data_IF_894059626835
#
_entry.id   IF_894059626835
#
_cell.length_a   1.000
_cell.length_b   1.000
_cell.length_c   1.000
_cell.angle_alpha   90.00
_cell.angle_beta   90.00
_cell.angle_gamma   90.00
#
_symmetry.space_group_name_H-M   'P 1'
#
loop_
_entity.id
_entity.type
_entity.pdbx_description
1 polymer ?
#
# COMPACT_ATOMS: atom_id res chain seq x y z
N UNK A 1 60.24 38.25 -37.22
CA UNK A 1 59.11 36.91 -37.60
C UNK A 1 57.84 37.54 -36.88
N UNK A 2 56.72 38.44 -36.90
CA UNK A 2 55.66 37.93 -36.36
C UNK A 2 54.38 36.79 -36.14
N UNK A 3 54.28 36.54 -35.50
CA UNK A 3 53.01 35.80 -35.49
C UNK A 3 53.28 34.68 -33.80
N UNK A 4 52.34 34.38 -33.33
CA UNK A 4 50.92 34.99 -32.73
C UNK A 4 50.93 34.77 -31.87
N UNK A 5 50.41 36.06 -30.82
CA UNK A 5 49.80 36.08 -29.73
C UNK A 5 48.41 36.57 -29.85
N UNK A 6 46.86 35.35 -30.10
CA UNK A 6 45.77 35.87 -30.14
C UNK A 6 44.97 34.56 -30.77
N UNK A 7 45.04 33.99 -29.37
CA UNK A 7 43.85 32.79 -28.89
C UNK A 7 43.92 32.02 -27.53
N UNK A 8 43.41 32.66 -26.85
CA UNK A 8 42.64 32.13 -25.30
C UNK A 8 41.51 32.83 -24.91
N UNK A 9 40.80 31.69 -25.76
CA UNK A 9 39.66 32.39 -25.86
C UNK A 9 38.98 30.90 -26.42
N UNK A 10 38.07 29.90 -26.06
CA UNK A 10 37.08 29.05 -25.91
C UNK A 10 37.87 27.79 -25.76
N UNK A 11 37.03 26.47 -24.65
CA UNK A 11 37.64 25.21 -24.08
C UNK A 11 37.77 25.19 -22.65
N UNK A 12 37.94 25.51 -21.83
CA UNK A 12 37.65 24.86 -20.97
C UNK A 12 36.15 24.58 -19.91
N UNK A 13 35.55 25.60 -19.96
CA UNK A 13 33.47 25.11 -19.28
C UNK A 13 32.80 24.61 -20.46
N UNK A 14 33.04 23.53 -20.96
CA UNK A 14 32.40 22.41 -21.17
C UNK A 14 32.28 20.54 -20.68
N UNK A 15 32.61 21.06 -19.67
CA UNK A 15 32.70 19.30 -18.76
C UNK A 15 31.65 19.66 -17.41
N UNK A 16 30.54 19.22 -17.62
CA UNK A 16 29.46 18.95 -16.03
C UNK A 16 28.62 20.31 -16.01
N UNK A 17 27.66 19.89 -17.47
CA UNK A 17 26.19 20.39 -16.84
C UNK A 17 25.44 18.61 -17.69
N UNK A 18 26.03 17.79 -16.90
CA UNK A 18 24.85 16.96 -16.51
C UNK A 18 23.48 17.04 -15.65
N UNK A 19 22.97 18.20 -16.12
CA UNK A 19 21.41 18.62 -15.92
C UNK A 19 20.93 17.22 -15.54
N UNK A 20 21.03 16.61 -13.89
CA UNK A 20 19.89 15.79 -13.02
C UNK A 20 18.65 16.61 -13.90
N UNK A 21 17.94 16.31 -14.76
CA UNK A 21 16.56 16.37 -14.21
C UNK A 21 15.83 15.96 -13.30
N UNK A 22 15.83 16.51 -12.18
CA UNK A 22 15.01 15.87 -10.74
C UNK A 22 14.11 16.19 -12.03
N UNK A 23 13.66 15.02 -11.96
CA UNK A 23 11.87 14.93 -12.14
C UNK A 23 11.43 15.68 -11.15
N UNK A 24 11.06 17.05 -11.45
CA UNK A 24 10.25 17.89 -10.49
C UNK A 24 8.86 17.03 -10.40
N UNK A 25 8.82 16.00 -9.26
CA UNK A 25 7.42 15.22 -9.06
C UNK A 25 6.06 16.73 -8.84
N UNK A 26 5.27 16.01 -9.20
CA UNK A 26 3.99 17.11 -8.48
C UNK A 26 3.78 16.81 -7.26
N UNK A 27 4.92 17.59 -6.58
CA UNK A 27 4.60 17.68 -4.79
C UNK A 27 3.06 17.83 -5.11
N UNK A 28 2.51 17.46 -4.25
CA UNK A 28 0.59 18.00 -3.72
C UNK A 28 1.46 19.24 -3.10
N UNK A 29 0.62 19.91 -3.93
CA UNK A 29 0.63 21.50 -3.33
C UNK A 29 0.16 21.53 -1.51
N UNK A 30 0.96 21.12 -0.50
CA UNK A 30 0.75 21.22 0.51
C UNK A 30 -0.78 21.78 0.75
N UNK A 31 -0.73 23.78 0.19
CA UNK A 31 -2.02 24.31 0.64
C UNK A 31 -3.47 24.23 0.18
N UNK A 32 -3.81 22.69 -0.87
CA UNK A 32 -4.77 22.19 -0.66
C UNK A 32 -5.19 21.14 -0.13
N UNK A 33 -4.41 20.78 0.72
CA UNK A 33 -4.80 19.56 1.42
C UNK A 33 -4.41 20.24 2.80
N UNK A 34 -4.84 20.78 3.56
CA UNK A 34 -4.72 21.38 4.93
C UNK A 34 -5.92 21.19 5.93
N UNK A 35 -6.39 20.00 5.81
CA UNK A 35 -7.65 19.37 6.55
C UNK A 35 -7.18 17.57 6.64
N UNK A 36 -5.40 17.24 5.88
CA UNK A 36 -4.86 16.04 6.05
C UNK A 36 -4.23 16.05 7.36
N UNK A 37 -3.45 14.82 7.78
CA UNK A 37 -2.34 15.22 8.78
C UNK A 37 -0.89 15.42 7.88
N UNK A 38 -0.09 16.07 8.25
CA UNK A 38 1.21 16.15 7.85
C UNK A 38 2.46 14.82 7.27
N UNK A 39 2.21 14.06 8.14
CA UNK A 39 2.42 12.49 8.34
C UNK A 39 1.99 11.89 7.31
N UNK A 40 0.21 11.96 6.95
CA UNK A 40 -0.19 11.30 5.94
C UNK A 40 -0.01 11.60 4.57
N UNK A 41 0.37 12.89 4.55
CA UNK A 41 0.96 13.71 3.61
C UNK A 41 2.59 13.04 3.37
N UNK A 42 3.14 13.56 3.84
CA UNK A 42 4.94 12.86 3.66
C UNK A 42 4.40 11.84 3.32
N UNK A 43 3.97 10.68 3.63
CA UNK A 43 3.86 9.05 3.30
C UNK A 43 3.39 8.70 2.16
N UNK A 44 2.19 9.62 1.35
CA UNK A 44 1.89 9.77 0.46
C UNK A 44 2.95 10.49 -0.97
N UNK A 45 3.56 11.37 -0.57
CA UNK A 45 4.96 11.75 -1.26
C UNK A 45 5.88 10.47 -0.95
N UNK A 46 6.21 9.58 -0.24
CA UNK A 46 7.26 8.09 -0.27
C UNK A 46 7.92 8.56 0.76
N UNK A 47 7.68 9.32 2.09
CA UNK A 47 7.99 9.11 3.21
C UNK A 47 8.50 7.83 3.38
N UNK A 48 10.01 7.47 4.18
CA UNK A 48 10.36 6.35 4.72
C UNK A 48 9.93 6.25 6.59
N UNK A 49 9.02 7.51 6.92
CA UNK A 49 8.47 7.73 8.38
C UNK A 49 7.29 7.18 8.39
N UNK A 50 7.00 5.85 8.85
CA UNK A 50 5.69 5.51 8.58
C UNK A 50 4.89 5.92 10.22
N UNK A 51 3.63 5.42 10.35
CA UNK A 51 3.19 5.75 11.42
C UNK A 51 3.46 3.88 12.24
N UNK A 52 3.94 4.07 13.54
CA UNK A 52 4.08 2.90 14.41
C UNK A 52 2.98 2.85 15.43
N UNK A 53 2.57 1.50 15.81
CA UNK A 53 1.75 1.16 16.68
C UNK A 53 2.53 1.43 18.47
N UNK A 54 2.38 1.73 19.19
CA UNK A 54 3.39 1.79 20.15
C UNK A 54 3.65 0.61 20.73
N UNK A 55 4.36 0.39 20.47
CA UNK A 55 5.14 -0.83 21.13
C UNK A 55 5.82 -0.78 22.84
N UNK A 56 5.32 -0.64 23.47
CA UNK A 56 6.04 -0.31 25.06
C UNK A 56 6.86 -1.78 25.03
N UNK A 57 6.51 -3.19 24.30
CA UNK A 57 6.90 -4.46 25.38
C UNK A 57 7.33 -5.31 24.35
N UNK A 58 7.42 -5.09 23.26
CA UNK A 58 7.94 -6.30 21.67
C UNK A 58 9.39 -5.97 21.80
N UNK A 59 10.45 -4.69 21.72
CA UNK A 59 11.47 -4.74 21.69
C UNK A 59 12.37 -5.81 22.82
N UNK A 60 12.03 -5.93 23.44
CA UNK A 60 12.78 -6.83 24.45
C UNK A 60 12.58 -8.07 24.18
N UNK A 61 11.40 -8.66 23.97
CA UNK A 61 11.29 -10.22 23.09
C UNK A 61 12.27 -10.67 22.01
N UNK A 62 12.48 -9.47 21.36
CA UNK A 62 13.06 -9.71 19.98
C UNK A 62 14.36 -10.43 20.00
N UNK A 63 15.32 -9.43 21.17
CA UNK A 63 16.76 -9.31 21.32
C UNK A 63 17.23 -10.74 21.92
N UNK A 64 16.09 -11.48 22.74
CA UNK A 64 16.79 -12.63 23.57
C UNK A 64 16.78 -13.72 22.17
N UNK A 65 15.76 -13.84 21.37
CA UNK A 65 15.26 -15.17 20.79
C UNK A 65 16.43 -14.83 19.42
N UNK A 66 17.23 -14.03 18.96
CA UNK A 66 18.38 -13.87 17.86
C UNK A 66 19.48 -15.03 18.27
N UNK A 67 19.57 -15.45 19.52
CA UNK A 67 20.44 -15.95 19.81
C UNK A 67 20.65 -17.41 19.65
N UNK A 68 19.50 -17.98 19.31
CA UNK A 68 18.81 -19.48 19.31
C UNK A 68 18.21 -19.61 17.79
N UNK A 69 18.55 -18.54 17.00
CA UNK A 69 18.23 -19.00 15.31
C UNK A 69 19.06 -18.44 14.43
N UNK A 70 20.60 -18.10 14.98
CA UNK A 70 21.30 -18.07 14.09
C UNK A 70 22.03 -18.95 13.23
N UNK A 71 21.23 -19.75 11.63
CA UNK A 71 21.58 -20.81 11.24
C UNK A 71 19.80 -21.47 10.93
N UNK A 72 18.93 -20.77 11.30
CA UNK A 72 17.53 -21.01 10.43
C UNK A 72 16.89 -19.56 10.25
N UNK A 73 17.79 -19.41 8.96
CA UNK A 73 16.17 -18.43 7.64
C UNK A 73 15.21 -18.48 8.08
N UNK A 74 14.17 -18.19 8.69
CA UNK A 74 12.58 -18.12 8.52
C UNK A 74 11.98 -17.30 7.65
N UNK A 75 12.09 -17.84 6.62
CA UNK A 75 12.08 -17.21 5.47
C UNK A 75 10.25 -16.52 4.78
N UNK A 76 10.25 -16.53 6.26
CA UNK A 76 8.60 -16.03 6.08
C UNK A 76 8.46 -14.44 6.56
N UNK A 77 9.26 -14.08 6.45
CA UNK A 77 8.73 -12.06 6.40
C UNK A 77 8.28 -12.07 5.19
N UNK A 78 6.96 -11.19 4.82
CA UNK A 78 6.62 -10.89 3.68
C UNK A 78 7.62 -9.54 3.31
N UNK A 79 8.21 -9.69 2.38
CA UNK A 79 9.65 -9.30 2.63
C UNK A 79 10.02 -7.56 1.85
N UNK A 80 9.32 -6.77 1.96
CA UNK A 80 9.43 -5.47 1.93
C UNK A 80 10.42 -4.54 3.13
N UNK A 81 10.64 -3.33 2.61
CA UNK A 81 10.06 -2.10 4.03
C UNK A 81 9.14 -1.74 3.65
N UNK A 82 8.07 -1.98 5.34
CA UNK A 82 6.99 -1.91 5.84
C UNK A 82 6.35 -0.67 5.49
N UNK A 83 6.31 -0.05 4.20
CA UNK A 83 6.01 1.16 3.78
C UNK A 83 4.76 1.09 3.02
N UNK A 84 4.60 -0.09 1.95
CA UNK A 84 3.83 0.05 0.47
C UNK A 84 2.47 0.55 0.74
N UNK A 85 2.29 -0.37 1.71
CA UNK A 85 0.36 -0.57 2.61
C UNK A 85 0.52 0.95 2.92
N UNK A 86 1.18 1.61 4.14
CA UNK A 86 1.11 2.85 4.21
C UNK A 86 0.90 3.71 3.23
N UNK A 87 1.52 4.14 2.21
CA UNK A 87 1.49 4.34 1.24
C UNK A 87 0.34 4.24 -0.18
N UNK A 88 0.08 3.31 0.21
CA UNK A 88 -1.21 2.95 -0.80
C UNK A 88 -2.35 3.98 0.30
N UNK A 89 -2.42 3.44 1.85
CA UNK A 89 -3.48 3.76 2.51
C UNK A 89 -3.68 5.97 2.47
N UNK A 90 -2.55 5.97 2.34
CA UNK A 90 -2.33 7.22 2.19
C UNK A 90 -2.51 8.10 1.19
N UNK A 91 -2.30 7.78 -0.15
CA UNK A 91 -2.33 7.63 -1.42
C UNK A 91 -4.10 8.11 -1.42
N UNK A 92 -4.70 7.04 -1.01
CA UNK A 92 -6.36 6.82 -0.84
C UNK A 92 -6.82 7.93 0.01
N UNK A 93 -6.52 8.31 0.85
CA UNK A 93 -7.00 9.19 1.65
C UNK A 93 -6.75 10.49 1.45
N UNK A 94 -5.32 10.97 0.49
CA UNK A 94 -4.93 12.11 -0.50
C UNK A 94 -6.30 12.28 -1.25
N UNK A 95 -6.62 11.35 -2.40
CA UNK A 95 -7.32 11.28 -3.10
C UNK A 95 -8.66 11.62 -2.87
N UNK A 96 -9.80 10.40 -1.88
CA UNK A 96 -10.73 11.15 -1.12
C UNK A 96 -10.54 12.30 -0.81
N UNK A 97 -9.86 13.02 0.57
CA UNK A 97 -10.12 14.01 0.35
C UNK A 97 -9.97 15.56 -0.59
N UNK A 98 -9.50 15.10 -1.50
CA UNK A 98 -9.67 16.14 -2.94
C UNK A 98 -11.03 15.72 -3.68
N UNK A 99 -11.28 15.18 -3.60
CA UNK A 99 -12.57 14.49 -4.55
C UNK A 99 -13.83 14.62 -3.41
N UNK A 100 -14.24 14.93 -2.21
CA UNK A 100 -15.27 14.10 -1.64
C UNK A 100 -14.85 15.38 -0.56
N UNK A 101 -13.90 15.91 -0.27
CA UNK A 101 -13.71 16.65 0.98
C UNK A 101 -13.52 16.10 2.44
N UNK A 102 -13.46 16.86 3.29
CA UNK A 102 -12.89 16.23 4.13
C UNK A 102 -13.94 15.33 5.24
N UNK A 103 -13.38 14.59 6.01
CA UNK A 103 -14.03 13.55 6.66
C UNK A 103 -13.23 13.30 8.13
N UNK A 104 -14.14 13.19 8.70
CA UNK A 104 -13.73 12.46 10.34
C UNK A 104 -12.51 11.47 9.99
N UNK A 105 -12.03 10.71 9.00
CA UNK A 105 -11.25 10.58 8.62
C UNK A 105 -10.11 10.72 8.69
N UNK A 106 -9.63 11.94 7.72
CA UNK A 106 -8.68 12.43 8.10
C UNK A 106 -8.49 13.37 9.21
N UNK A 107 -9.04 13.16 10.63
CA UNK A 107 -8.39 13.80 11.78
C UNK A 107 -7.39 12.46 12.41
N UNK A 108 -6.37 13.62 13.22
CA UNK A 108 -5.09 12.61 13.53
C UNK A 108 -5.46 11.46 14.27
N UNK A 109 -5.96 11.61 14.69
CA UNK A 109 -6.41 10.15 15.83
C UNK A 109 -7.28 9.19 14.90
N UNK A 110 -7.90 9.22 13.94
CA UNK A 110 -8.41 7.88 12.80
C UNK A 110 -7.68 8.04 12.05
N UNK A 111 -6.67 8.91 11.43
CA UNK A 111 -5.73 8.68 10.76
C UNK A 111 -4.41 7.72 10.93
N UNK A 112 -4.06 7.95 12.01
CA UNK A 112 -3.27 7.58 13.16
C UNK A 112 -3.81 5.99 12.91
N UNK A 113 -4.84 5.51 13.51
CA UNK A 113 -5.54 4.52 14.15
C UNK A 113 -5.17 3.42 12.31
N UNK A 114 -5.94 4.08 11.31
CA UNK A 114 -5.55 3.36 10.30
C UNK A 114 -4.29 3.02 9.33
N UNK A 115 -3.26 4.19 9.55
CA UNK A 115 -2.31 4.14 8.85
C UNK A 115 -1.54 2.89 10.09
N UNK A 116 -1.27 3.08 11.48
CA UNK A 116 -0.70 1.97 12.35
C UNK A 116 -0.83 0.81 12.16
N UNK A 117 -2.60 0.34 11.83
CA UNK A 117 -3.54 -0.89 11.87
C UNK A 117 -3.29 -1.57 10.35
N UNK A 118 -2.93 -0.40 9.15
CA UNK A 118 -3.03 -1.07 7.81
C UNK A 118 -1.27 -2.15 8.16
N UNK A 119 -0.42 -2.05 8.61
CA UNK A 119 1.04 -2.69 8.91
C UNK A 119 0.58 -4.48 9.82
N UNK A 120 -0.11 -4.18 10.54
CA UNK A 120 -0.63 -4.67 11.89
C UNK A 120 -0.54 -6.40 11.80
N UNK A 121 -1.21 -6.72 9.82
CA UNK A 121 -1.32 -8.08 9.98
C UNK A 121 -0.15 -8.75 9.71
N UNK A 122 0.74 -8.00 9.00
CA UNK A 122 2.35 -8.32 8.86
C UNK A 122 3.34 -8.94 9.90
N UNK A 123 2.76 -8.64 10.97
CA UNK A 123 3.55 -8.42 12.29
C UNK A 123 3.85 -10.02 12.76
N UNK A 124 5.18 -10.54 13.37
CA UNK A 124 4.67 -11.73 13.55
C UNK A 124 3.80 -11.85 15.05
N UNK A 125 3.54 -12.70 14.94
CA UNK A 125 2.52 -13.53 16.37
C UNK A 125 0.84 -12.87 15.92
N UNK A 126 0.64 -11.99 15.20
CA UNK A 126 -1.23 -11.55 14.48
C UNK A 126 -1.35 -12.25 13.73
N UNK A 127 -1.71 -11.74 12.64
CA UNK A 127 -2.41 -13.05 11.66
C UNK A 127 -1.71 -13.12 11.02
N UNK A 128 -0.35 -13.81 11.09
CA UNK A 128 0.75 -14.75 9.91
C UNK A 128 0.13 -15.75 10.14
N UNK A 129 -0.73 -16.20 10.12
CA UNK A 129 -1.31 -17.34 10.18
C UNK A 129 -0.37 -19.29 10.66
N UNK A 130 0.15 -18.93 11.50
CA UNK A 130 1.21 -19.71 12.10
C UNK A 130 2.68 -19.68 11.39
N UNK A 131 2.70 -18.46 10.81
CA UNK A 131 4.08 -18.37 9.59
C UNK A 131 3.58 -18.63 8.36
N UNK A 132 2.35 -19.22 7.81
CA UNK A 132 2.50 -19.31 6.65
C UNK A 132 1.62 -18.14 5.54
N UNK A 133 1.02 -17.14 6.17
CA UNK A 133 0.47 -15.98 6.14
C UNK A 133 -0.60 -16.78 4.56
N UNK A 134 -1.23 -17.46 5.01
CA UNK A 134 -2.30 -17.97 4.04
C UNK A 134 -3.97 -17.48 4.18
N UNK A 135 -4.01 -16.36 4.97
CA UNK A 135 -5.02 -15.78 4.64
C UNK A 135 -4.51 -14.38 4.28
N UNK A 136 -3.60 -13.94 3.80
CA UNK A 136 -2.94 -12.52 2.81
C UNK A 136 -3.38 -13.42 1.38
N UNK A 137 -3.45 -14.35 1.20
CA UNK A 137 -3.58 -14.79 -0.08
C UNK A 137 -4.65 -15.29 -0.64
N UNK A 138 -5.37 -14.73 -1.96
CA UNK A 138 -7.16 -15.17 -2.34
C UNK A 138 -6.46 -14.97 -3.94
N UNK A 139 -6.46 -16.18 -4.42
CA UNK A 139 -7.27 -16.40 -6.03
C UNK A 139 -8.45 -16.32 -6.45
N UNK A 140 -8.67 -15.48 -7.30
CA UNK A 140 -10.22 -15.53 -7.86
C UNK A 140 -10.38 -16.34 -8.69
N UNK A 141 -9.81 -17.34 -9.49
CA UNK A 141 -10.06 -18.18 -10.33
C UNK A 141 -10.74 -19.71 -9.53
N UNK A 142 -10.20 -20.07 -8.36
CA UNK A 142 -10.25 -20.39 -7.24
C UNK A 142 -11.11 -20.94 -5.96
N UNK A 143 -10.71 -19.34 -5.59
CA UNK A 143 -11.63 -18.96 -4.31
C UNK A 143 -10.98 -19.14 -3.37
N UNK A 144 -9.33 -19.91 -2.95
CA UNK A 144 -9.22 -20.19 -1.76
C UNK A 144 -7.77 -19.32 -1.72
N UNK A 145 -7.11 -19.65 -0.87
CA UNK A 145 -5.53 -19.04 -0.69
C UNK A 145 -5.13 -20.72 -1.02
N UNK A 146 -3.58 -20.24 -1.01
CA UNK A 146 -2.57 -21.12 -1.06
C UNK A 146 -2.31 -22.74 -0.66
N UNK A 147 -2.95 -22.47 0.63
CA UNK A 147 -3.12 -23.63 0.90
C UNK A 147 -4.68 -24.78 0.78
N UNK A 148 -5.27 -24.01 -0.38
CA UNK A 148 -6.45 -24.86 -0.66
C UNK A 148 -7.70 -24.22 0.80
N UNK A 149 -7.30 -23.18 1.36
CA UNK A 149 -8.58 -23.07 1.94
C UNK A 149 -9.55 -22.10 1.55
N UNK A 150 -10.60 -21.73 1.90
CA UNK A 150 -12.32 -20.56 1.73
C UNK A 150 -11.98 -19.41 2.39
N UNK A 151 -11.46 -19.67 3.71
CA UNK A 151 -10.87 -19.36 4.75
C UNK A 151 -10.40 -19.53 5.95
N UNK A 152 -9.06 -18.63 6.26
CA UNK A 152 -8.83 -17.53 5.94
C UNK A 152 -8.69 -16.88 4.46
N UNK A 153 -9.15 -15.95 3.69
CA UNK A 153 -8.70 -15.33 2.35
C UNK A 153 -8.22 -13.73 2.51
N UNK A 154 -7.73 -13.23 2.07
CA UNK A 154 -7.76 -12.13 1.72
C UNK A 154 -8.74 -11.24 1.94
N UNK A 155 -9.83 -12.00 0.42
CA UNK A 155 -11.20 -11.50 0.45
C UNK A 155 -12.07 -11.71 1.79
N UNK A 156 -12.02 -12.83 2.04
CA UNK A 156 -12.60 -12.99 3.74
C UNK A 156 -12.53 -11.95 4.46
N UNK A 157 -11.50 -11.75 4.60
CA UNK A 157 -10.64 -10.29 5.97
C UNK A 157 -10.54 -9.05 5.64
N UNK A 158 -10.72 -9.00 4.22
CA UNK A 158 -11.41 -7.86 4.25
C UNK A 158 -12.64 -7.44 4.22
N UNK A 159 -13.47 -8.54 3.90
CA UNK A 159 -15.20 -8.37 4.30
C UNK A 159 -15.18 -8.24 5.72
N UNK A 160 -14.46 -9.30 6.47
CA UNK A 160 -14.85 -9.17 7.87
C UNK A 160 -14.68 -7.95 8.92
N UNK A 161 -13.17 -7.49 8.64
CA UNK A 161 -12.86 -6.56 8.94
C UNK A 161 -13.60 -5.07 8.87
N UNK A 162 -14.51 -4.95 7.27
CA UNK A 162 -15.31 -3.84 6.72
C UNK A 162 -16.15 -4.26 8.06
N UNK A 163 -16.97 -5.54 8.35
CA UNK A 163 -18.02 -5.42 8.56
C UNK A 163 -18.13 -4.70 10.04
N UNK A 164 -16.77 -5.53 10.85
CA UNK A 164 -16.80 -4.85 12.32
C UNK A 164 -16.43 -3.76 12.33
N UNK A 165 -15.61 -2.98 11.36
CA UNK A 165 -15.48 -1.40 11.21
C UNK A 165 -16.86 -1.40 11.04
N UNK A 166 -17.88 -1.58 10.88
CA UNK A 166 -19.08 -0.99 10.53
C UNK A 166 -19.91 -1.01 12.02
N UNK A 167 -19.54 -2.05 12.13
CA UNK A 167 -20.33 -2.23 13.51
C UNK A 167 -19.94 -1.79 15.06
N UNK A 168 -18.55 -1.85 14.99
CA UNK A 168 -17.91 -1.05 15.96
C UNK A 168 -17.79 0.40 16.02
N UNK A 169 -18.24 1.43 14.35
CA UNK A 169 -18.44 2.83 14.10
C UNK A 169 -20.09 2.74 14.81
N UNK A 170 -20.67 1.98 14.78
CA UNK A 170 -22.44 2.18 14.62
C UNK A 170 -22.88 1.99 16.09
N UNK A 171 -21.75 1.24 16.95
CA UNK A 171 -21.70 1.16 18.84
C UNK A 171 -21.36 2.52 19.49
N UNK A 172 -20.48 3.41 18.20
CA UNK A 172 -19.91 4.61 19.10
C UNK A 172 -18.49 4.03 19.08
N UNK A 173 -17.77 2.69 19.21
CA UNK A 173 -16.31 2.44 19.41
C UNK A 173 -15.56 3.08 17.93
N UNK A 174 -15.12 4.54 17.91
CA UNK A 174 -14.45 4.87 16.56
C UNK A 174 -13.46 4.76 16.68
N UNK A 175 -12.80 4.42 17.85
CA UNK A 175 -10.84 4.05 17.60
C UNK A 175 -11.28 2.75 17.14
N UNK A 176 -11.65 1.87 17.80
CA UNK A 176 -12.05 0.59 17.28
C UNK A 176 -12.57 0.55 15.80
N UNK A 177 -13.58 1.26 15.30
CA UNK A 177 -13.72 1.29 14.12
C UNK A 177 -12.21 1.34 12.78
N UNK A 178 -11.68 2.64 13.46
CA UNK A 178 -10.72 2.38 12.62
C UNK A 178 -9.59 1.81 12.02
N UNK A 179 -9.07 1.43 13.73
CA UNK A 179 -8.68 0.30 13.85
C UNK A 179 -8.70 -1.48 12.80
N UNK A 180 -10.42 -1.13 13.27
CA UNK A 180 -10.61 -2.81 11.83
C UNK A 180 -10.59 -1.92 10.36
N UNK A 181 -11.27 -1.05 9.97
CA UNK A 181 -10.65 -0.55 8.60
C UNK A 181 -9.56 -0.65 8.18
N UNK A 182 -8.48 -0.22 8.71
CA UNK A 182 -6.98 -0.08 9.20
C UNK A 182 -6.60 -1.74 8.66
N UNK A 183 -6.82 -2.23 9.28
CA UNK A 183 -6.92 -4.13 9.05
C UNK A 183 -7.37 -4.57 7.45
N UNK A 184 -8.41 -4.20 7.38
CA UNK A 184 -9.26 -4.27 6.44
C UNK A 184 -8.44 -4.08 5.08
N UNK A 185 -7.61 -2.30 5.24
CA UNK A 185 -6.84 -1.84 3.72
C UNK A 185 -5.58 -2.69 3.58
N UNK A 186 -5.29 -3.38 4.78
CA UNK A 186 -4.37 -4.27 4.54
C UNK A 186 -4.59 -5.41 3.67
N UNK A 187 -5.62 -6.21 3.82
CA UNK A 187 -5.84 -7.61 2.77
C UNK A 187 -6.43 -6.54 1.43
N UNK A 188 -7.03 -5.25 1.34
CA UNK A 188 -7.46 -5.29 0.02
C UNK A 188 -6.33 -4.74 -0.93
N UNK A 189 -4.95 -4.17 0.02
CA UNK A 189 -3.71 -3.33 -0.89
C UNK A 189 -3.55 -5.52 -1.24
N UNK A 190 -3.31 -6.50 -0.26
CA UNK A 190 -2.84 -7.88 -0.89
C UNK A 190 -2.90 -8.42 -2.03
N UNK A 191 -4.53 -8.16 -1.93
CA UNK A 191 -5.36 -9.17 -3.07
C UNK A 191 -4.96 -8.46 -4.24
N UNK A 192 -4.18 -6.43 -4.60
CA UNK A 192 -3.99 -6.03 -5.19
C UNK A 192 -2.50 -6.40 -5.72
N UNK A 193 -1.58 -7.43 -5.17
CA UNK A 193 -0.54 -7.74 -5.23
C UNK A 193 -0.55 -9.01 -6.59
N UNK A 194 0.12 -9.07 -7.53
CA UNK A 194 -0.42 -10.67 -8.31
C UNK A 194 -0.19 -11.72 -7.92
N UNK A 195 1.34 -11.84 -6.90
CA UNK A 195 1.20 -13.17 -6.35
C UNK A 195 0.44 -13.60 -5.25
N UNK A 196 0.14 -12.57 -4.56
CA UNK A 196 -0.62 -12.72 -3.82
C UNK A 196 -2.47 -13.65 -4.52
N UNK A 197 -2.76 -13.05 -5.67
CA UNK A 197 -3.95 -13.36 -6.08
C UNK A 197 -3.56 -14.37 -6.93
N UNK A 198 -2.51 -15.58 -7.12
CA UNK A 198 -1.91 -16.51 -7.68
C UNK A 198 -1.77 -17.69 -7.03
N UNK A 199 -2.22 -17.28 -5.78
CA UNK A 199 -1.52 -18.52 -4.79
C UNK A 199 0.53 -18.24 -5.06
N UNK A 200 0.78 -17.61 -5.39
CA UNK A 200 1.96 -17.80 -5.54
C UNK A 200 3.38 -17.13 -4.21
N UNK A 201 3.76 -17.93 -3.24
CA UNK A 201 4.70 -17.84 -2.27
C UNK A 201 6.30 -16.80 -2.57
N UNK A 202 6.66 -16.71 -1.16
CA UNK A 202 8.32 -16.55 -1.57
C UNK A 202 8.98 -17.81 -1.97
N UNK A 203 8.09 -19.15 -1.45
CA UNK A 203 9.14 -20.09 -1.70
C UNK A 203 9.40 -20.94 -3.10
N UNK A 204 8.41 -20.27 -4.04
CA UNK A 204 8.30 -20.90 -5.54
C UNK A 204 7.77 -19.90 -6.42
N UNK A 205 8.38 -18.92 -5.93
CA UNK A 205 8.29 -17.61 -7.22
C UNK A 205 9.05 -16.24 -6.55
N UNK A 206 9.38 -15.33 -7.30
CA UNK A 206 9.99 -14.05 -7.38
C UNK A 206 9.14 -13.22 -6.25
N UNK A 207 8.20 -13.37 -5.88
CA UNK A 207 7.10 -12.87 -4.42
C UNK A 207 8.12 -11.67 -3.97
N UNK A 208 8.66 -12.23 -3.38
CA UNK A 208 9.56 -10.76 -2.20
C UNK A 208 10.60 -10.28 -3.05
N UNK A 209 11.50 -10.44 -4.02
CA UNK A 209 11.60 -9.17 -5.12
C UNK A 209 10.80 -8.63 -5.82
N UNK A 210 9.95 -8.93 -6.36
CA UNK A 210 8.62 -8.08 -7.07
C UNK A 210 8.41 -7.14 -5.40
N UNK A 211 7.87 -7.13 -4.78
CA UNK A 211 7.49 -6.35 -3.46
C UNK A 211 8.50 -5.71 -3.22
N UNK A 212 9.90 -6.00 -3.06
CA UNK A 212 10.62 -5.15 -2.92
C UNK A 212 11.19 -4.31 -3.81
N UNK A 213 11.05 -4.40 -5.13
CA UNK A 213 11.08 -3.67 -6.08
C UNK A 213 10.07 -2.20 -6.17
N UNK A 214 8.64 -3.00 -5.93
CA UNK A 214 7.19 -2.26 -5.77
C UNK A 214 7.96 -0.80 -3.86
N UNK A 215 7.94 -1.52 -3.44
CA UNK A 215 8.55 -0.49 -1.93
C UNK A 215 9.55 0.76 -2.51
N UNK A 216 10.97 0.19 -3.08
CA UNK A 216 11.94 0.91 -3.30
C UNK A 216 11.44 2.40 -4.13
N UNK A 217 10.22 1.68 -5.28
CA UNK A 217 9.69 2.60 -6.34
C UNK A 217 8.80 2.92 -6.59
N UNK A 218 8.21 3.18 -5.57
CA UNK A 218 6.26 3.25 -5.03
C UNK A 218 6.00 4.46 -5.37
N UNK A 219 7.15 5.93 -5.03
CA UNK A 219 6.71 7.01 -5.44
C UNK A 219 6.50 6.86 -7.15
N UNK A 220 6.81 6.32 -7.75
CA UNK A 220 6.54 6.83 -9.56
C UNK A 220 5.06 5.97 -9.79
N UNK A 221 4.80 5.01 -8.52
CA UNK A 221 3.03 4.89 -9.45
C UNK A 221 2.01 5.51 -9.01
N UNK A 222 2.10 6.69 -8.34
CA UNK A 222 1.26 7.73 -8.02
C UNK A 222 -0.05 7.66 -8.86
N UNK A 223 -1.10 7.98 -8.69
CA UNK A 223 -2.63 8.55 -9.37
C UNK A 223 -2.22 9.81 -10.25
N UNK A 224 -2.27 9.94 -11.57
CA UNK A 224 -2.07 11.46 -12.11
C UNK A 224 -3.03 12.42 -11.64
N UNK A 225 -2.67 13.78 -10.81
CA UNK A 225 -3.43 14.64 -10.17
C UNK A 225 -3.91 14.18 -8.63
N UNK A 226 -4.05 13.26 -8.49
CA UNK A 226 -4.44 12.74 -7.02
C UNK A 226 -6.39 12.41 -6.95
N UNK A 227 -6.71 12.05 -8.07
CA UNK A 227 -8.08 11.80 -8.27
C UNK A 227 -8.81 11.00 -8.92
N UNK A 228 -9.84 10.50 -9.05
CA UNK A 228 -11.28 9.62 -9.65
C UNK A 228 -11.88 9.64 -10.13
N UNK A 229 -12.12 9.14 -11.23
CA UNK A 229 -13.39 9.45 -12.13
C UNK A 229 -14.57 9.06 -11.34
N UNK A 230 -15.57 9.97 -11.21
CA UNK A 230 -17.05 9.65 -10.09
C UNK A 230 -17.27 8.67 -10.54
N UNK A 231 -17.43 7.55 -11.39
CA UNK A 231 -17.42 6.37 -11.40
C UNK A 231 -17.21 5.21 -10.62
N UNK A 232 -16.06 5.33 -10.28
CA UNK A 232 -15.07 4.56 -9.49
C UNK A 232 -15.92 5.11 -8.10
N UNK A 233 -16.24 5.80 -7.36
CA UNK A 233 -17.27 6.18 -6.58
C UNK A 233 -18.12 5.46 -6.36
N UNK A 234 -18.98 5.63 -7.32
CA UNK A 234 -20.92 4.83 -7.68
C UNK A 234 -20.32 3.46 -7.63
N UNK A 235 -19.30 2.37 -8.43
CA UNK A 235 -18.88 0.86 -8.42
C UNK A 235 -18.96 0.73 -6.85
N UNK A 236 -18.12 1.77 -6.07
CA UNK A 236 -17.84 1.31 -4.71
C UNK A 236 -19.04 1.27 -3.76
N UNK A 237 -20.25 2.15 -4.17
CA UNK A 237 -21.85 2.38 -3.46
C UNK A 237 -22.29 0.89 -4.06
N UNK A 238 -22.28 0.82 -4.75
CA UNK A 238 -23.40 -0.24 -5.47
C UNK A 238 -22.71 -1.76 -5.51
N UNK A 239 -21.79 -1.98 -5.34
CA UNK A 239 -21.15 -3.23 -5.17
C UNK A 239 -20.82 -3.66 -3.95
N UNK A 240 -21.24 -5.39 -3.62
CA UNK A 240 -20.81 -5.80 -2.45
C UNK A 240 -19.28 -5.35 -2.36
N UNK A 241 -18.93 -5.49 -1.08
CA UNK A 241 -17.55 -5.41 -0.46
C UNK A 241 -16.83 -6.47 -1.49
N UNK A 242 -17.14 -8.14 -1.27
CA UNK A 242 -16.61 -8.98 -1.46
C UNK A 242 -16.53 -8.77 -3.06
N UNK A 243 -18.11 -8.58 -3.80
CA UNK A 243 -17.52 -7.88 -5.61
C UNK A 243 -16.16 -7.13 -5.58
N UNK A 244 -16.18 -5.84 -4.46
CA UNK A 244 -15.15 -5.23 -5.04
C UNK A 244 -13.80 -5.84 -4.96
N UNK A 245 -13.73 -6.79 -4.12
CA UNK A 245 -12.34 -7.37 -3.72
C UNK A 245 -11.88 -8.03 -4.84
N UNK A 246 -12.93 -9.13 -4.91
CA UNK A 246 -12.71 -9.96 -6.02
C UNK A 246 -12.19 -9.67 -7.41
N UNK A 247 -13.15 -8.41 -7.78
CA UNK A 247 -12.53 -7.08 -9.06
C UNK A 247 -11.55 -7.03 -8.70
N UNK A 248 -11.21 -6.61 -7.71
CA UNK A 248 -9.37 -6.09 -7.90
C UNK A 248 -8.55 -7.48 -8.23
N UNK A 249 -8.87 -8.78 -7.03
CA UNK A 249 -7.75 -9.47 -7.32
C UNK A 249 -7.86 -9.89 -9.02
N UNK A 250 -8.98 -10.00 -9.13
CA UNK A 250 -8.91 -10.54 -11.11
C UNK A 250 -8.23 -9.94 -11.93
N UNK A 251 -8.16 -8.84 -11.89
CA UNK A 251 -6.75 -7.76 -12.47
C UNK A 251 -5.92 -7.97 -11.82
N UNK A 252 -5.04 -8.08 -10.91
CA UNK A 252 -3.66 -8.69 -10.38
C UNK A 252 -3.09 -9.99 -10.70
N UNK A 253 -4.09 -10.69 -11.17
CA UNK A 253 -4.52 -12.44 -11.46
C UNK A 253 -3.24 -12.46 -12.72
N UNK A 254 -4.23 -11.22 -13.54
CA UNK A 254 -3.84 -10.86 -14.96
C UNK A 254 -2.75 -10.75 -15.20
N UNK A 255 -2.01 -9.69 -14.04
CA UNK A 255 -0.09 -9.51 -13.87
C UNK A 255 0.39 -10.27 -14.00
N UNK A 256 0.18 -11.70 -13.60
CA UNK A 256 1.10 -12.68 -12.85
C UNK A 256 2.32 -13.34 -13.76
N UNK A 257 1.83 -13.07 -15.11
CA UNK A 257 2.97 -13.19 -16.01
C UNK A 257 4.19 -12.02 -15.84
N UNK A 258 3.74 -10.81 -15.78
CA UNK A 258 4.62 -9.71 -16.09
C UNK A 258 5.39 -9.94 -14.44
N UNK A 259 4.31 -9.75 -13.51
CA UNK A 259 5.00 -9.74 -11.98
C UNK A 259 6.34 -10.40 -12.07
N UNK A 260 6.45 -11.86 -12.67
CA UNK A 260 7.35 -13.19 -12.63
C UNK A 260 8.63 -12.27 -13.19
N UNK A 261 8.60 -11.23 -14.20
CA UNK A 261 9.71 -11.18 -15.37
C UNK A 261 10.10 -9.62 -15.05
N UNK A 262 11.35 -9.37 -14.27
CA UNK A 262 12.08 -8.24 -14.05
C UNK A 262 12.23 -7.29 -14.99
N UNK A 263 12.08 -7.37 -16.51
CA UNK A 263 12.18 -6.50 -17.48
C UNK A 263 10.70 -5.90 -17.83
N UNK A 264 9.43 -6.73 -17.38
CA UNK A 264 8.25 -6.21 -16.87
C UNK A 264 7.80 -5.73 -15.67
N UNK A 265 8.51 -5.68 -14.17
CA UNK A 265 8.27 -5.16 -13.06
C UNK A 265 7.48 -3.77 -13.07
N UNK A 266 8.14 -2.59 -13.95
CA UNK A 266 7.66 -1.32 -13.91
C UNK A 266 6.10 -1.13 -14.50
N UNK A 267 5.77 -1.99 -15.37
CA UNK A 267 4.48 -2.26 -15.80
C UNK A 267 3.29 -2.91 -15.30
N UNK A 268 3.83 -3.80 -14.27
CA UNK A 268 2.86 -5.14 -13.52
C UNK A 268 3.00 -3.98 -12.20
N UNK A 269 3.79 -3.59 -11.55
CA UNK A 269 4.16 -2.89 -10.11
C UNK A 269 2.91 -1.66 -10.21
N UNK A 270 2.82 -0.76 -11.28
CA UNK A 270 2.28 0.93 -11.33
C UNK A 270 1.24 0.01 -11.53
N UNK A 271 0.64 -0.91 -12.70
CA UNK A 271 -1.09 -1.21 -12.39
C UNK A 271 -1.36 -1.91 -11.08
N UNK A 272 -0.47 -2.63 -10.69
CA UNK A 272 -1.21 -3.26 -9.12
C UNK A 272 -1.03 -1.90 -8.37
N UNK A 273 0.23 -1.10 -8.34
CA UNK A 273 -0.23 -0.09 -7.08
C UNK A 273 -1.56 0.90 -7.04
N UNK A 274 -1.44 1.22 -8.71
CA UNK A 274 -2.64 2.29 -9.38
C UNK A 274 -3.89 1.81 -8.85
N UNK A 275 -4.14 0.27 -9.14
CA UNK A 275 -5.74 -0.40 -8.54
C UNK A 275 -5.86 -0.65 -7.38
N UNK A 276 -4.55 -1.33 -6.81
CA UNK A 276 -4.75 -0.68 -4.97
C UNK A 276 -4.96 0.36 -4.42
N UNK A 277 -4.49 1.29 -4.84
CA UNK A 277 -4.98 2.79 -4.30
C UNK A 277 -6.20 3.43 -4.37
N UNK A 278 -6.91 2.82 -5.87
CA UNK A 278 -8.16 2.59 -6.32
C UNK A 278 -8.93 1.86 -5.60
N UNK A 279 -8.81 0.33 -4.94
CA UNK A 279 -9.64 0.04 -4.51
C UNK A 279 -9.57 0.15 -3.17
N UNK A 280 -8.47 0.68 -2.84
CA UNK A 280 -8.37 1.39 -1.41
C UNK A 280 -9.42 2.10 -1.60
N UNK A 281 -9.36 3.24 -1.69
CA UNK A 281 -10.34 4.66 -1.73
C UNK A 281 -11.35 4.30 -1.93
N UNK A 282 -12.04 3.05 -3.06
CA UNK A 282 -13.25 2.47 -2.83
C UNK A 282 -14.11 1.36 -1.46
N UNK A 283 -12.82 1.09 -1.10
CA UNK A 283 -13.10 0.38 0.17
C UNK A 283 -13.59 1.48 1.49
N UNK A 284 -12.55 2.55 1.30
CA UNK A 284 -12.88 3.61 2.52
C UNK A 284 -14.11 4.62 2.09
N UNK A 285 -14.00 4.69 0.70
CA UNK A 285 -15.15 5.70 0.52
C UNK A 285 -16.54 4.84 1.20
N UNK A 286 -16.53 3.30 0.54
CA UNK A 286 -17.42 3.02 0.84
C UNK A 286 -17.86 2.51 2.24
N UNK A 287 -17.23 2.34 3.11
CA UNK A 287 -17.05 2.30 4.31
C UNK A 287 -17.92 4.08 4.88
N UNK A 288 -16.91 5.11 4.77
CA UNK A 288 -17.83 6.25 5.02
C UNK A 288 -19.64 6.10 4.72
N UNK A 289 -19.47 6.23 3.21
CA UNK A 289 -21.00 5.86 2.48
C UNK A 289 -22.27 5.16 3.75
N UNK A 290 -21.43 3.79 4.12
CA UNK A 290 -22.45 2.96 5.36
C UNK A 290 -22.54 3.78 6.56
N UNK A 291 -21.54 4.34 6.79
CA UNK A 291 -21.29 4.93 8.46
C UNK A 291 -22.13 6.14 8.90
N UNK A 292 -21.77 7.14 7.22
CA UNK A 292 -22.56 8.15 7.24
C UNK A 292 -20.97 9.68 7.24
N UNK A 293 -20.53 9.33 7.39
CA UNK A 293 -19.30 10.19 7.53
C UNK A 293 -19.06 10.86 5.98
N UNK A 294 -19.55 10.29 4.76
CA UNK A 294 -19.65 10.85 2.99
C UNK A 294 -20.62 11.26 2.75
#
# INVERSE_FOLDING_TARGET
MKKGLKKLICYVCMLLMISSSVTVFASIEEKELNGLPEKVIAIANGSDEIYELDAPILREAIDESSSVLDGISVQFVSGGNDHTHQYIVASALTILYRDQGNSVMNSEANALEMMANTDWPDKLGNETDYGTFAGHFYNPKTGVNWLGQSSPTAKTRAVEYFNRAVASYNAGNVTEAFKYIGRGTHYVSDVNVPHHASNLTALNSNHSEFEKYVDVNRTSFYINGNTLANGIYQTAVNSSVGDLIHGAALKSYALVEQAQQKDTYESAARQSVQNAITTVAQYLYKFGKTVGIY
#
